data_IF_501644795075
#
_entry.id   IF_501644795075
#
_cell.length_a   1.000
_cell.length_b   1.000
_cell.length_c   1.000
_cell.angle_alpha   90.00
_cell.angle_beta   90.00
_cell.angle_gamma   90.00
#
_symmetry.space_group_name_H-M   'P 1'
#
loop_
_entity.id
_entity.type
_entity.pdbx_description
1 polymer ?
#
# COMPACT_ATOMS: atom_id res chain seq x y z
N UNK A 1 -6.37 0.99 28.61
CA UNK A 1 -6.62 0.59 28.02
C UNK A 1 -5.36 1.25 26.42
N UNK A 2 -4.09 0.96 26.26
CA UNK A 2 -3.09 1.56 25.43
C UNK A 2 -3.22 1.76 24.46
N UNK A 3 -3.60 2.86 23.76
CA UNK A 3 -3.93 3.05 21.99
C UNK A 3 -2.98 2.95 21.07
N UNK A 4 -2.45 2.73 19.92
CA UNK A 4 -1.65 2.70 18.92
C UNK A 4 -2.05 3.57 17.83
N UNK A 5 -1.52 4.47 17.46
CA UNK A 5 -2.09 5.06 16.07
C UNK A 5 -1.35 5.16 15.28
N UNK A 6 -1.45 4.86 14.20
CA UNK A 6 -0.66 5.02 12.68
C UNK A 6 -1.23 5.57 11.90
N UNK A 7 -0.63 6.80 10.62
CA UNK A 7 -0.90 7.03 9.77
C UNK A 7 0.04 6.64 8.45
N UNK A 8 -0.97 6.70 7.31
CA UNK A 8 -0.56 6.13 5.99
C UNK A 8 -0.62 7.44 5.11
N UNK A 9 1.07 8.06 4.78
CA UNK A 9 0.74 9.28 4.02
C UNK A 9 0.41 8.79 2.35
N UNK A 10 -0.36 8.90 1.30
CA UNK A 10 -0.67 8.79 0.37
C UNK A 10 -0.54 9.56 -0.78
N UNK A 11 0.34 9.55 -1.70
CA UNK A 11 0.87 10.34 -2.51
C UNK A 11 0.26 9.84 -4.24
N UNK A 12 -0.16 10.66 -4.64
CA UNK A 12 -0.91 10.07 -5.90
C UNK A 12 0.24 11.23 -7.21
N UNK A 13 0.47 10.79 -8.20
CA UNK A 13 0.85 11.48 -9.35
C UNK A 13 0.34 11.47 -10.53
N UNK A 14 -0.11 12.39 -11.16
CA UNK A 14 -0.78 12.07 -12.77
C UNK A 14 -0.03 12.74 -14.05
N UNK A 15 0.63 11.42 -14.42
CA UNK A 15 1.51 11.98 -15.73
C UNK A 15 1.12 11.21 -17.11
N UNK A 16 1.10 11.96 -17.98
CA UNK A 16 1.18 11.54 -19.43
C UNK A 16 -0.50 10.49 -19.45
N UNK A 17 -1.63 10.71 -18.87
CA UNK A 17 -3.20 9.65 -18.58
C UNK A 17 -2.57 8.46 -18.08
N UNK A 18 -1.61 8.49 -16.80
CA UNK A 18 -1.38 7.10 -16.37
C UNK A 18 -1.26 8.02 -14.31
N UNK A 19 -2.35 7.44 -13.80
CA UNK A 19 -1.77 7.69 -12.46
C UNK A 19 -1.26 6.68 -11.48
N UNK A 20 -0.40 7.31 -10.62
CA UNK A 20 0.49 6.80 -9.97
C UNK A 20 -0.30 6.73 -8.06
N UNK A 21 0.38 6.46 -7.52
CA UNK A 21 -0.01 6.15 -5.85
C UNK A 21 0.98 5.36 -4.86
N UNK A 22 1.73 6.19 -3.94
CA UNK A 22 2.54 5.30 -3.18
C UNK A 22 1.93 5.66 -2.05
N UNK A 23 1.74 4.32 -1.21
CA UNK A 23 0.63 4.65 0.11
C UNK A 23 2.05 4.40 1.16
N UNK A 24 2.44 4.97 2.48
CA UNK A 24 3.82 5.03 3.07
C UNK A 24 3.12 4.77 4.36
N UNK A 25 3.44 3.97 5.56
CA UNK A 25 3.17 3.62 6.65
C UNK A 25 4.56 3.53 6.84
N UNK A 26 4.87 4.55 8.31
CA UNK A 26 5.79 4.54 9.48
C UNK A 26 4.81 3.51 10.85
N UNK A 27 5.94 2.65 11.12
CA UNK A 27 5.80 2.12 12.35
C UNK A 27 5.98 2.08 12.90
N UNK A 28 6.89 3.11 13.41
CA UNK A 28 8.30 2.99 14.18
C UNK A 28 9.51 2.08 14.15
N UNK A 29 9.15 1.04 12.82
CA UNK A 29 10.52 0.44 13.10
C UNK A 29 11.80 0.67 12.04
N UNK A 30 12.51 0.21 11.71
CA UNK A 30 13.78 0.41 11.00
C UNK A 30 13.47 1.29 9.64
N UNK A 31 12.91 0.80 8.94
CA UNK A 31 11.76 0.95 8.02
C UNK A 31 11.15 1.64 7.85
N UNK A 32 10.49 2.49 6.91
CA UNK A 32 8.76 2.66 6.48
C UNK A 32 8.13 1.68 5.51
N UNK A 33 7.31 1.16 5.57
CA UNK A 33 6.70 0.27 4.21
C UNK A 33 6.21 1.07 3.63
N UNK A 34 6.40 0.76 2.17
CA UNK A 34 5.86 1.53 0.89
C UNK A 34 4.68 0.54 0.12
N UNK A 35 3.88 0.72 -0.53
CA UNK A 35 2.98 0.40 -1.32
C UNK A 35 2.92 0.82 -2.15
N UNK A 36 2.53 0.43 -3.52
CA UNK A 36 2.67 1.25 -4.99
C UNK A 36 0.99 0.71 -5.74
N UNK A 37 0.60 1.59 -6.38
CA UNK A 37 -0.11 1.89 -6.91
C UNK A 37 -0.26 2.39 -8.80
N UNK A 38 -0.81 1.44 -9.40
CA UNK A 38 -1.06 2.50 -10.74
C UNK A 38 -2.29 2.68 -11.46
N UNK A 39 -3.34 3.69 -11.76
CA UNK A 39 -4.07 3.23 -12.91
C UNK A 39 -3.82 4.02 -14.47
N UNK A 40 -4.82 3.31 -14.90
CA UNK A 40 -5.13 4.16 -16.76
C UNK A 40 -6.13 4.07 -17.05
N UNK A 41 -7.03 5.20 -17.60
CA UNK A 41 -7.83 5.16 -18.06
C UNK A 41 -8.06 4.23 -19.15
N UNK A 42 -8.74 3.48 -19.64
CA UNK A 42 -8.91 3.15 -21.09
C UNK A 42 -9.17 4.05 -22.04
N UNK A 43 -8.81 4.01 -23.49
CA UNK A 43 -8.94 5.03 -24.43
C UNK A 43 -10.05 4.83 -24.98
N UNK A 44 -11.15 4.43 -24.49
CA UNK A 44 -12.33 4.15 -24.85
C UNK A 44 -13.39 4.95 -23.72
N UNK A 45 -12.74 5.29 -22.92
CA UNK A 45 -13.66 5.40 -21.14
C UNK A 45 -13.41 7.38 -21.74
N UNK A 46 -13.72 8.09 -20.46
CA UNK A 46 -13.86 9.36 -20.60
C UNK A 46 -12.43 9.23 -19.24
N UNK A 47 -11.47 10.50 -19.82
CA UNK A 47 -10.58 10.53 -18.63
C UNK A 47 -10.91 11.72 -17.58
N UNK A 48 -11.41 11.11 -16.76
CA UNK A 48 -12.17 11.36 -15.29
C UNK A 48 -10.67 11.37 -14.53
N UNK A 49 -9.50 12.27 -13.66
CA UNK A 49 -8.91 11.88 -13.02
C UNK A 49 -8.83 11.38 -11.68
N UNK A 50 -10.13 11.93 -11.14
CA UNK A 50 -10.61 12.00 -9.74
C UNK A 50 -10.79 10.31 -9.30
N UNK A 51 -11.19 9.08 -10.81
CA UNK A 51 -11.19 7.92 -11.10
C UNK A 51 -9.60 7.39 -10.73
N UNK A 52 -9.09 7.78 -11.83
CA UNK A 52 -7.47 7.02 -11.88
C UNK A 52 -6.74 7.37 -10.07
N UNK A 53 -7.01 8.46 -9.85
CA UNK A 53 -6.34 8.85 -8.43
C UNK A 53 -7.08 7.64 -7.68
N UNK A 54 -8.28 7.55 -7.31
CA UNK A 54 -9.03 6.57 -6.57
C UNK A 54 -8.32 5.04 -6.47
N UNK A 55 -8.50 4.72 -7.91
CA UNK A 55 -8.23 3.60 -8.18
C UNK A 55 -6.80 3.10 -8.27
N UNK A 56 -5.77 4.18 -8.45
CA UNK A 56 -4.70 3.59 -7.54
C UNK A 56 -4.17 4.10 -6.34
N UNK A 57 -4.63 4.74 -5.91
CA UNK A 57 -4.70 4.71 -4.16
C UNK A 57 -5.34 3.75 -3.60
N UNK A 58 -6.60 3.22 -3.88
CA UNK A 58 -6.74 1.72 -3.52
C UNK A 58 -5.63 0.98 -3.53
N UNK A 59 -4.90 0.69 -4.87
CA UNK A 59 -4.20 -0.01 -4.91
C UNK A 59 -2.69 -0.46 -4.13
N UNK A 60 -2.86 1.23 -4.23
CA UNK A 60 -1.30 1.34 -3.10
C UNK A 60 -1.62 1.15 -2.02
N UNK A 61 -2.73 0.74 -1.07
CA UNK A 61 -3.15 0.69 -0.05
C UNK A 61 -3.44 -0.77 -0.16
N UNK A 62 -3.51 -1.52 -0.69
CA UNK A 62 -4.05 -3.01 -1.06
C UNK A 62 -2.48 -4.06 -1.19
N UNK A 63 -1.45 -2.82 -1.75
CA UNK A 63 -0.14 -3.59 -1.77
C UNK A 63 0.72 -3.43 -0.30
N UNK A 64 0.01 -2.19 0.49
CA UNK A 64 0.62 -2.27 1.58
C UNK A 64 0.19 -3.09 2.71
N UNK A 65 -0.63 -3.28 2.52
CA UNK A 65 -1.88 -4.13 3.42
C UNK A 65 -1.04 -5.60 3.13
N UNK A 66 -0.93 -6.03 2.14
CA UNK A 66 0.00 -7.20 1.18
C UNK A 66 1.45 -7.34 2.38
N UNK A 67 1.96 -6.03 1.79
CA UNK A 67 4.05 -6.35 2.65
C UNK A 67 3.37 -6.19 4.21
N UNK A 68 2.56 -5.21 4.81
CA UNK A 68 2.65 -5.29 6.43
C UNK A 68 2.12 -6.96 6.97
N UNK A 69 1.32 -7.40 6.10
CA UNK A 69 1.25 -8.47 6.56
C UNK A 69 2.55 -9.54 5.95
N UNK A 70 3.56 -9.21 5.38
CA UNK A 70 4.52 -10.10 5.19
C UNK A 70 5.68 -9.73 6.33
N UNK A 71 6.16 -8.59 6.61
CA UNK A 71 6.66 -8.05 7.41
C UNK A 71 6.16 -8.81 8.94
N UNK A 72 5.09 -8.76 9.17
CA UNK A 72 4.55 -9.63 10.32
C UNK A 72 4.62 -11.03 10.34
N UNK A 73 4.84 -11.62 8.82
CA UNK A 73 5.08 -13.01 9.23
C UNK A 73 6.12 -13.46 9.28
N UNK A 74 7.52 -12.08 9.04
CA UNK A 74 8.96 -12.30 9.03
C UNK A 74 9.09 -11.98 10.53
N UNK A 75 8.51 -11.15 11.27
CA UNK A 75 8.32 -11.06 12.69
C UNK A 75 8.05 -12.30 13.62
N UNK A 76 6.77 -12.69 13.47
CA UNK A 76 7.10 -14.05 13.67
C UNK A 76 8.00 -15.21 13.78
N UNK A 77 8.19 -15.40 12.39
CA UNK A 77 9.15 -16.27 12.02
C UNK A 77 10.74 -16.35 12.51
N UNK A 78 11.01 -14.86 12.82
CA UNK A 78 11.94 -14.95 13.48
C UNK A 78 11.89 -15.25 15.10
N UNK A 79 11.18 -14.83 15.67
CA UNK A 79 10.59 -15.47 17.29
C UNK A 79 10.20 -16.56 17.43
N UNK A 80 9.25 -17.58 16.29
CA UNK A 80 9.18 -19.06 16.60
C UNK A 80 10.18 -19.82 16.11
N UNK A 81 11.46 -19.22 14.84
CA UNK A 81 11.97 -20.51 14.20
C UNK A 81 11.48 -21.26 13.38
N UNK A 82 9.62 -21.24 13.08
CA UNK A 82 9.08 -22.03 12.03
C UNK A 82 8.68 -21.22 11.07
N UNK A 83 8.36 -22.03 9.35
CA UNK A 83 8.18 -21.11 8.58
C UNK A 83 6.46 -20.61 8.70
N UNK A 84 6.20 -19.49 8.76
CA UNK A 84 4.55 -18.65 8.60
C UNK A 84 4.22 -18.53 7.52
N UNK A 85 3.13 -18.52 7.23
CA UNK A 85 2.03 -18.34 6.15
C UNK A 85 0.87 -17.68 6.24
N UNK A 86 0.43 -16.02 6.22
CA UNK A 86 -0.91 -15.53 6.65
C UNK A 86 -1.37 -15.69 5.11
N UNK A 87 -3.10 -14.92 5.27
CA UNK A 87 -3.95 -15.46 4.44
C UNK A 87 -4.60 -13.85 4.55
N UNK A 88 -5.07 -12.77 3.45
CA UNK A 88 -5.79 -12.15 3.88
C UNK A 88 -6.78 -12.06 2.67
#
# INVERSE_FOLDING_TARGET
MVTKQWHVDVVVDDTDGRTYAEARLDTGGPKPITGRGRARVSPMDEDIPAIGAELAAARALTDLGYRLLLTAAGDIQAVTHEPVRLTH
#
